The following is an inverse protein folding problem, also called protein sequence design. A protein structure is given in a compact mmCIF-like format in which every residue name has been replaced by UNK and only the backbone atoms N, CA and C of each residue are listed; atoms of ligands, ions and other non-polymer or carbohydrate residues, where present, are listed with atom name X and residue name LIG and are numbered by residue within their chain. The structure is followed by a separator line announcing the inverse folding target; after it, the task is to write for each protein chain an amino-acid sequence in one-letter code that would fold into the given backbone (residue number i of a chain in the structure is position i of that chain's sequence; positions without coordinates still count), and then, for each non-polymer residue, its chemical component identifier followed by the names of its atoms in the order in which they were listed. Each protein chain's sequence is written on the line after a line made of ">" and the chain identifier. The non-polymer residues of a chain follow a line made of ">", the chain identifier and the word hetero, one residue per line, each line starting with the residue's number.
data_IF_467079414291
#
_entry.id   IF_467079414291
#
_cell.length_a   1.000
_cell.length_b   1.000
_cell.length_c   1.000
_cell.angle_alpha   90.00
_cell.angle_beta   90.00
_cell.angle_gamma   90.00
#
_symmetry.space_group_name_H-M   'P 1'
#
loop_
_entity.id
_entity.type
_entity.pdbx_description
1 polymer ?
#
# COMPACT_ATOMS: atom_id res chain seq x y z
N UNK A 1 12.71 14.84 -2.69
CA UNK A 1 12.58 13.94 -1.58
C UNK A 1 11.13 13.02 -1.47
N UNK A 2 12.11 11.73 -1.55
CA UNK A 2 11.25 10.41 -1.85
C UNK A 2 10.58 10.51 0.08
N UNK A 3 9.33 10.62 0.64
CA UNK A 3 8.56 10.86 1.63
C UNK A 3 9.27 8.66 1.98
N UNK A 4 9.77 8.48 3.28
CA UNK A 4 9.86 7.14 3.92
C UNK A 4 9.94 5.73 2.84
N UNK A 5 11.30 4.99 2.79
CA UNK A 5 11.29 3.39 2.74
C UNK A 5 10.38 2.93 3.89
N UNK A 6 9.15 3.04 4.27
CA UNK A 6 8.35 3.32 5.22
C UNK A 6 8.46 1.61 5.33
N UNK A 7 8.00 0.46 6.25
CA UNK A 7 8.25 -0.45 6.98
C UNK A 7 6.65 -0.81 5.57
N UNK A 8 7.41 -1.61 5.06
CA UNK A 8 6.84 -2.74 3.85
C UNK A 8 6.33 -4.05 3.99
N UNK A 9 5.38 -4.52 3.43
CA UNK A 9 5.24 -6.06 3.59
C UNK A 9 5.07 -6.37 1.70
N UNK A 10 5.55 -7.26 1.15
CA UNK A 10 5.62 -7.60 0.17
C UNK A 10 4.55 -9.27 -0.05
N UNK A 11 3.98 -8.30 -0.95
CA UNK A 11 2.72 -9.28 -1.00
C UNK A 11 2.11 -9.91 -2.65
N UNK A 12 3.02 -11.35 -3.10
CA UNK A 12 3.17 -11.12 -4.28
C UNK A 12 3.87 -10.39 -5.47
N UNK A 13 5.17 -9.62 -5.11
CA UNK A 13 5.31 -8.62 -5.62
C UNK A 13 4.76 -7.52 -5.75
N UNK A 14 3.67 -7.22 -5.08
CA UNK A 14 3.27 -5.32 -4.60
C UNK A 14 3.89 -5.31 -3.25
N UNK A 15 4.13 -4.03 -2.79
CA UNK A 15 5.01 -3.49 -2.09
C UNK A 15 3.94 -2.84 -1.20
N UNK A 16 3.61 -3.49 -0.19
CA UNK A 16 2.37 -2.69 0.65
C UNK A 16 3.22 -1.98 1.92
N UNK A 17 2.47 -0.42 2.56
CA UNK A 17 3.32 -0.01 3.37
C UNK A 17 2.47 -0.69 4.46
N UNK A 18 2.96 -1.40 5.38
CA UNK A 18 2.13 -1.16 7.15
C UNK A 18 2.07 -0.05 7.93
N UNK A 19 1.17 0.24 6.98
CA UNK A 19 0.51 2.07 7.54
C UNK A 19 -0.86 1.28 8.12
N UNK A 20 -1.80 1.80 9.27
CA UNK A 20 -2.86 1.70 9.37
C UNK A 20 -3.59 2.98 8.87
N UNK A 21 -4.97 3.12 9.14
CA UNK A 21 -5.36 4.47 8.55
C UNK A 21 -4.89 5.53 8.92
N UNK A 22 -4.89 5.98 10.18
CA UNK A 22 -5.25 7.47 11.45
C UNK A 22 -3.50 7.69 10.46
N UNK A 23 -2.35 6.89 10.22
CA UNK A 23 -0.71 7.44 10.16
C UNK A 23 -1.21 7.88 8.45
N UNK A 24 -2.06 6.83 7.57
CA UNK A 24 -2.23 7.18 6.36
C UNK A 24 -2.90 8.49 6.00
N UNK A 25 -4.02 9.15 7.09
CA UNK A 25 -4.24 10.33 6.69
C UNK A 25 -3.71 11.15 7.26
N UNK A 26 -2.75 11.43 8.03
CA UNK A 26 -1.53 11.86 8.62
C UNK A 26 -0.66 12.34 7.46
N UNK A 27 -0.07 11.42 6.98
CA UNK A 27 0.95 11.29 5.66
C UNK A 27 -0.05 12.02 4.61
N UNK A 28 -1.26 11.90 4.55
CA UNK A 28 -2.24 12.81 3.55
C UNK A 28 -2.65 14.06 3.84
N UNK A 29 -2.76 14.42 4.79
CA UNK A 29 -2.70 15.71 5.64
C UNK A 29 -1.30 16.45 5.03
N UNK A 30 -0.34 15.93 5.21
CA UNK A 30 1.28 16.74 5.04
C UNK A 30 1.37 16.43 3.70
N UNK A 31 0.58 15.68 2.81
CA UNK A 31 0.89 15.76 1.17
C UNK A 31 0.45 16.62 0.84
N UNK A 32 -1.27 17.27 1.37
CA UNK A 32 -1.51 18.21 0.95
C UNK A 32 -1.04 19.87 1.13
N UNK A 33 0.05 19.79 2.19
CA UNK A 33 0.57 21.08 2.32
C UNK A 33 1.63 21.10 1.25
N UNK A 34 2.10 20.41 0.09
CA UNK A 34 2.87 20.30 -1.07
C UNK A 34 2.39 20.74 -2.02
N UNK A 35 3.31 21.54 -3.17
CA UNK A 35 2.19 21.98 -4.05
C UNK A 35 3.13 20.53 -5.00
N UNK A 36 3.04 19.54 -4.83
CA UNK A 36 3.26 18.15 -5.61
C UNK A 36 2.03 17.45 -5.70
N UNK A 37 1.43 16.63 -7.62
CA UNK A 37 1.03 15.31 -7.11
C UNK A 37 1.65 14.12 -6.63
N UNK A 38 0.70 13.69 -5.69
CA UNK A 38 1.18 12.14 -5.03
C UNK A 38 -0.37 10.93 -5.52
N UNK A 39 0.26 10.11 -5.51
CA UNK A 39 -0.87 8.87 -5.94
C UNK A 39 -0.95 8.04 -4.84
N UNK A 40 -1.89 7.37 -4.13
CA UNK A 40 -2.34 6.82 -2.79
C UNK A 40 -3.12 5.50 -4.07
N UNK A 41 -2.88 4.31 -3.38
CA UNK A 41 -3.15 3.33 -4.32
C UNK A 41 -3.62 2.39 -3.08
N UNK A 42 -4.95 1.75 -3.23
CA UNK A 42 -5.21 0.92 -2.40
C UNK A 42 -5.58 -0.60 -2.56
N UNK A 43 -4.59 -1.09 -3.02
CA UNK A 43 -4.65 -2.37 -3.61
C UNK A 43 -5.30 -3.51 -2.67
N UNK A 44 -6.79 -4.20 -2.76
CA UNK A 44 -7.12 -5.26 -2.07
C UNK A 44 -6.61 -6.84 -3.11
N UNK A 45 -7.13 -7.69 -3.17
CA UNK A 45 -6.73 -9.36 -2.87
C UNK A 45 -6.55 -9.13 -4.51
N UNK A 46 -8.00 -9.10 -5.20
CA UNK A 46 -8.35 -8.83 -6.68
C UNK A 46 -7.00 -7.93 -7.14
N UNK A 47 -6.55 -6.74 -7.14
CA UNK A 47 -5.72 -6.06 -7.81
C UNK A 47 -4.61 -6.35 -7.58
N UNK A 48 -4.18 -6.72 -6.17
CA UNK A 48 -2.84 -7.68 -6.36
C UNK A 48 -2.91 -8.93 -7.62
N UNK A 49 -3.69 -9.94 -7.58
CA UNK A 49 -3.86 -10.99 -8.62
C UNK A 49 -3.54 -10.21 -10.04
N UNK A 50 -4.51 -9.35 -10.62
CA UNK A 50 -4.30 -8.53 -11.90
C UNK A 50 -2.54 -7.68 -11.60
N UNK A 51 -2.33 -6.99 -10.61
CA UNK A 51 -0.82 -7.11 -11.33
C UNK A 51 0.42 -7.76 -11.07
N UNK A 52 -0.15 -9.35 -11.02
CA UNK A 52 1.03 -10.40 -10.95
C UNK A 52 1.00 -10.60 -12.38
N UNK A 53 -0.05 -10.52 -13.03
CA UNK A 53 -0.34 -10.81 -14.59
C UNK A 53 0.12 -9.44 -15.42
N UNK A 54 0.44 -8.45 -15.36
CA UNK A 54 0.52 -7.22 -15.88
C UNK A 54 1.22 -6.47 -15.46
N UNK A 55 2.61 -6.60 -15.84
CA UNK A 55 3.94 -5.91 -15.47
C UNK A 55 3.69 -4.39 -15.31
N UNK A 56 2.93 -3.48 -15.80
CA UNK A 56 2.35 -1.80 -15.77
C UNK A 56 1.96 -1.54 -15.06
N UNK A 57 0.73 -2.44 -14.65
CA UNK A 57 0.04 -2.21 -13.09
C UNK A 57 0.60 -2.62 -11.86
N UNK A 58 1.55 -3.29 -11.77
CA UNK A 58 2.49 -3.92 -11.19
C UNK A 58 3.47 -2.46 -10.62
N UNK A 59 3.96 -1.78 -11.76
CA UNK A 59 5.17 -0.72 -11.44
C UNK A 59 4.92 0.44 -11.35
N UNK A 60 3.17 0.28 -11.67
CA UNK A 60 2.55 1.52 -11.45
C UNK A 60 2.06 1.54 -9.93
N UNK A 61 1.63 0.49 -9.20
CA UNK A 61 1.60 0.47 -7.86
C UNK A 61 2.45 0.62 -7.11
N UNK A 62 3.97 -0.14 -7.22
CA UNK A 62 4.60 0.19 -6.58
C UNK A 62 5.13 1.58 -6.87
N UNK A 63 5.00 1.93 -7.09
CA UNK A 63 5.86 3.90 -7.73
C UNK A 63 4.84 4.26 -6.95
N UNK A 64 3.51 3.72 -6.36
CA UNK A 64 2.73 5.61 -5.60
C UNK A 64 3.62 5.58 -4.26
N UNK A 65 3.17 6.76 -4.03
CA UNK A 65 3.57 7.68 -2.88
C UNK A 65 2.99 6.93 -1.02
N UNK A 66 1.77 6.06 -1.48
CA UNK A 66 1.19 5.32 -0.40
C UNK A 66 0.07 4.07 -0.92
N UNK A 67 0.77 2.79 -0.73
CA UNK A 67 -0.06 1.75 -1.16
C UNK A 67 -0.21 0.88 -0.08
N UNK A 68 -1.77 1.50 0.26
CA UNK A 68 -2.54 1.04 1.59
C UNK A 68 -3.19 0.09 1.28
N UNK A 69 -2.78 -0.96 2.55
CA UNK A 69 -3.84 -2.36 1.90
C UNK A 69 -5.14 -2.36 2.14
N UNK A 70 -6.13 -2.93 1.64
CA UNK A 70 -7.24 -3.10 1.51
C UNK A 70 -8.38 -4.60 1.58
N UNK A 71 -8.59 -4.36 2.20
CA UNK A 71 -9.78 -5.94 2.43
C UNK A 71 -9.21 -6.96 3.53
N UNK A 72 -9.70 -7.90 4.04
CA UNK A 72 -9.75 -8.94 4.58
C UNK A 72 -8.38 -10.23 4.24
N UNK A 73 -8.49 -9.96 3.06
CA UNK A 73 -7.82 -11.33 2.16
C UNK A 73 -6.24 -10.82 2.31
N UNK A 74 -6.31 -8.87 2.06
CA UNK A 74 -4.77 -9.09 1.98
C UNK A 74 -4.01 -8.93 3.57
N UNK A 75 -4.97 -8.69 4.85
CA UNK A 75 -4.74 -8.77 5.80
C UNK A 75 -3.94 -10.07 6.32
N UNK A 76 -5.33 -11.27 5.89
CA UNK A 76 -5.00 -12.72 6.22
C UNK A 76 -3.69 -12.88 5.29
N UNK A 77 -3.24 -12.88 4.23
CA UNK A 77 -2.19 -13.04 3.60
C UNK A 77 -0.81 -12.25 4.60
N UNK A 78 -0.97 -11.01 5.07
CA UNK A 78 0.46 -10.22 5.99
C UNK A 78 0.17 -11.73 7.44
N UNK A 79 -0.60 -12.22 7.67
CA UNK A 79 -0.58 -12.69 8.99
C UNK A 79 0.33 -14.32 8.50
N UNK A 80 0.19 -14.87 7.56
CA UNK A 80 0.62 -15.86 6.59
C UNK A 80 1.85 -15.92 6.57
N UNK A 81 2.59 -14.58 5.96
CA UNK A 81 3.90 -14.09 5.76
C UNK A 81 4.76 -13.68 7.40
N UNK A 82 3.83 -13.54 8.72
CA UNK A 82 4.90 -13.38 9.70
C UNK A 82 4.90 -11.80 9.57
N UNK A 83 4.21 -11.24 8.70
CA UNK A 83 4.55 -10.06 9.46
C UNK A 83 2.85 -8.84 8.96
N UNK A 84 2.23 -9.01 9.99
CA UNK A 84 0.86 -8.52 10.35
C UNK A 84 0.51 -7.68 10.39
N UNK A 85 -0.27 -6.85 9.55
CA UNK A 85 -0.56 -5.48 8.92
C UNK A 85 -1.59 -5.06 10.62
N UNK A 86 -1.47 -3.92 11.16
CA UNK A 86 -2.38 -3.49 12.04
C UNK A 86 -3.84 -4.43 12.22
N UNK A 87 -4.80 -3.26 10.68
CA UNK A 87 -5.92 -3.70 11.26
C UNK A 87 -6.55 -3.66 9.86
N UNK A 88 -7.83 -3.60 9.51
CA UNK A 88 -8.47 -3.68 7.84
C UNK A 88 -9.15 -2.14 8.00
N UNK A 89 -8.65 -1.45 6.32
CA UNK A 89 -8.86 -0.07 6.36
C UNK A 89 -10.46 -0.04 6.42
N UNK A 90 -11.27 -1.17 6.36
CA UNK A 90 -12.90 -1.14 6.02
C UNK A 90 -13.61 -2.46 6.57
#
# INVERSE_FOLDING_TARGET
>A
MRVDEGDKINILGIDLHRVDYEEACKRVSDYLKLNTCRIIVTPNAEIIMAARKDKEIKTLINSSDICLPDGIGVVLASKILGKPLSERTT
#
